data_IF_575951303865
#
_entry.id   IF_575951303865
#
_cell.length_a   1.000
_cell.length_b   1.000
_cell.length_c   1.000
_cell.angle_alpha   90.00
_cell.angle_beta   90.00
_cell.angle_gamma   90.00
#
_symmetry.space_group_name_H-M   'P 1'
#
loop_
_entity.id
_entity.type
_entity.pdbx_description
1 polymer ?
#
# COMPACT_ATOMS: atom_id res chain seq x y z
N UNK A 1 -16.03 75.79 -19.35
CA UNK A 1 -17.19 74.79 -18.86
C UNK A 1 -17.04 73.72 -19.77
N UNK A 2 -16.65 72.56 -19.32
CA UNK A 2 -16.09 71.44 -19.62
C UNK A 2 -17.22 70.25 -19.25
N UNK A 3 -17.32 69.53 -20.26
CA UNK A 3 -18.49 67.98 -20.03
C UNK A 3 -17.79 67.14 -20.37
N UNK A 4 -17.26 65.92 -20.09
CA UNK A 4 -16.95 64.88 -20.79
C UNK A 4 -17.74 63.95 -20.53
N UNK A 5 -18.64 63.55 -21.02
CA UNK A 5 -19.27 62.27 -20.43
C UNK A 5 -18.59 61.20 -20.56
N UNK A 6 -18.42 60.74 -19.62
CA UNK A 6 -17.53 59.07 -19.05
C UNK A 6 -18.70 58.06 -19.54
N UNK A 7 -18.49 57.23 -20.12
CA UNK A 7 -19.78 56.08 -20.88
C UNK A 7 -18.78 55.03 -19.83
N UNK A 8 -19.95 54.52 -18.74
CA UNK A 8 -19.43 53.44 -17.59
C UNK A 8 -19.48 51.87 -18.60
N UNK A 9 -18.01 51.40 -18.85
CA UNK A 9 -18.22 50.05 -19.31
C UNK A 9 -18.00 48.97 -18.30
N UNK A 10 -19.65 48.41 -18.75
CA UNK A 10 -19.88 47.07 -17.96
C UNK A 10 -19.23 46.17 -18.38
N UNK A 11 -18.21 45.75 -17.57
CA UNK A 11 -17.37 44.37 -17.10
C UNK A 11 -18.68 43.62 -17.06
N UNK A 12 -18.90 42.57 -18.16
CA UNK A 12 -19.59 41.25 -18.46
C UNK A 12 -18.58 40.23 -17.77
N UNK A 13 -18.77 39.90 -16.47
CA UNK A 13 -18.18 38.75 -16.36
C UNK A 13 -18.34 37.45 -16.88
N UNK A 14 -17.45 36.86 -17.56
CA UNK A 14 -17.59 35.19 -17.84
C UNK A 14 -18.45 34.58 -17.35
N UNK A 15 -19.31 33.91 -17.68
CA UNK A 15 -20.07 32.62 -16.77
C UNK A 15 -18.88 32.05 -16.34
N UNK A 16 -18.89 31.49 -15.00
CA UNK A 16 -18.53 30.37 -14.12
C UNK A 16 -18.76 28.98 -15.27
N UNK A 17 -17.52 28.76 -15.47
CA UNK A 17 -17.58 27.00 -15.90
C UNK A 17 -18.27 26.11 -14.97
N UNK A 18 -19.11 25.71 -14.91
CA UNK A 18 -19.40 24.59 -14.30
C UNK A 18 -18.51 23.68 -14.73
N UNK A 19 -17.52 23.68 -13.66
CA UNK A 19 -16.41 22.11 -13.37
C UNK A 19 -17.54 20.90 -13.54
N UNK A 20 -18.09 20.67 -14.19
CA UNK A 20 -18.73 19.35 -14.14
C UNK A 20 -17.53 18.36 -13.39
N UNK A 21 -17.86 18.21 -12.32
CA UNK A 21 -17.11 17.24 -11.25
C UNK A 21 -17.59 15.67 -11.13
N UNK A 22 -16.67 15.00 -12.06
CA UNK A 22 -16.82 14.06 -12.37
C UNK A 22 -16.18 12.94 -11.32
N UNK A 23 -16.98 12.39 -10.33
CA UNK A 23 -16.49 11.75 -9.23
C UNK A 23 -15.30 11.05 -9.31
N UNK A 24 -13.98 11.11 -8.73
CA UNK A 24 -12.61 11.22 -8.84
C UNK A 24 -12.59 9.33 -9.00
N UNK A 25 -12.84 8.37 -10.35
CA UNK A 25 -12.66 7.55 -9.94
C UNK A 25 -11.82 7.00 -8.48
N UNK A 26 -10.98 7.40 -8.08
CA UNK A 26 -10.64 6.89 -6.98
C UNK A 26 -11.39 7.24 -5.90
N UNK A 27 -11.96 7.97 -5.80
CA UNK A 27 -12.72 8.35 -4.45
C UNK A 27 -13.96 7.18 -4.28
N UNK A 28 -14.19 6.54 -5.16
CA UNK A 28 -15.50 5.65 -5.41
C UNK A 28 -14.92 4.51 -5.08
N UNK A 29 -13.85 3.71 -5.64
CA UNK A 29 -12.91 2.85 -4.89
C UNK A 29 -12.20 2.83 -3.08
N UNK A 30 -12.34 4.39 -2.89
CA UNK A 30 -12.24 4.17 -1.37
C UNK A 30 -13.23 4.36 -0.79
N UNK A 31 -14.36 4.63 -1.29
CA UNK A 31 -15.47 4.25 -0.60
C UNK A 31 -16.14 2.94 -0.66
N UNK A 32 -15.79 2.19 -1.26
CA UNK A 32 -15.93 0.71 -1.49
C UNK A 32 -15.10 -0.04 -0.65
N UNK A 33 -14.35 0.51 -0.03
CA UNK A 33 -13.14 -0.21 0.85
C UNK A 33 -13.64 0.39 2.08
N UNK A 34 -13.73 1.99 2.34
CA UNK A 34 -14.09 2.46 3.69
C UNK A 34 -15.29 1.44 4.16
N UNK A 35 -16.58 0.91 3.47
CA UNK A 35 -17.86 0.25 3.81
C UNK A 35 -17.55 -1.17 3.92
N UNK A 36 -16.41 -1.88 3.01
CA UNK A 36 -16.18 -3.27 3.53
C UNK A 36 -14.92 -3.39 4.42
N UNK A 37 -14.45 -2.60 4.97
CA UNK A 37 -13.63 -1.97 6.10
C UNK A 37 -13.97 -1.90 7.26
N UNK A 38 -15.07 -2.04 8.24
CA UNK A 38 -15.35 -1.30 8.84
C UNK A 38 -14.53 -0.57 10.39
N UNK A 39 -14.75 -0.20 11.23
CA UNK A 39 -14.04 0.25 11.88
C UNK A 39 -12.45 1.00 11.78
N UNK A 40 -12.17 1.14 10.05
CA UNK A 40 -10.60 1.62 9.79
C UNK A 40 -10.75 2.83 9.54
N UNK A 41 -12.12 3.20 9.11
CA UNK A 41 -11.59 4.99 8.87
C UNK A 41 -12.20 5.42 10.29
N UNK A 42 -10.98 6.85 10.84
CA UNK A 42 -11.17 7.86 11.59
C UNK A 42 -12.32 8.96 11.80
N UNK A 43 -13.17 9.31 12.74
CA UNK A 43 -13.74 10.54 12.22
C UNK A 43 -12.70 12.03 11.62
N UNK A 44 -13.73 12.23 10.99
CA UNK A 44 -13.43 13.26 10.35
C UNK A 44 -12.55 14.69 10.96
N UNK A 45 -11.66 14.55 10.68
CA UNK A 45 -10.53 15.46 11.66
C UNK A 45 -9.54 16.35 10.71
N UNK A 46 -8.57 16.93 11.35
CA UNK A 46 -7.65 17.95 10.14
C UNK A 46 -6.32 17.88 11.24
N UNK A 47 -5.44 17.58 10.46
CA UNK A 47 -3.66 17.10 10.96
C UNK A 47 -3.30 17.95 10.25
N UNK A 48 -2.05 18.51 11.04
CA UNK A 48 -0.87 19.76 10.79
C UNK A 48 0.61 19.17 10.73
N UNK A 49 -0.04 17.63 11.76
CA UNK A 49 1.62 16.93 11.60
C UNK A 49 1.35 15.59 11.80
N UNK A 50 2.19 15.02 11.02
CA UNK A 50 2.30 13.69 10.28
C UNK A 50 2.48 12.49 11.87
N UNK A 51 3.22 13.21 12.37
CA UNK A 51 3.28 12.50 14.24
C UNK A 51 1.96 12.08 14.87
N UNK A 52 0.97 13.55 14.94
CA UNK A 52 0.08 13.32 15.34
C UNK A 52 -0.76 12.66 14.61
N UNK A 53 -1.07 12.55 13.20
CA UNK A 53 -1.58 11.70 12.25
C UNK A 53 -0.96 10.15 12.71
N UNK A 54 -0.11 10.07 12.86
CA UNK A 54 0.72 8.66 13.10
C UNK A 54 0.05 8.01 14.47
N UNK A 55 0.21 8.81 15.15
CA UNK A 55 -0.50 8.90 16.47
C UNK A 55 -1.98 7.91 16.52
N UNK A 56 -2.89 8.47 16.22
CA UNK A 56 -4.64 8.67 15.64
C UNK A 56 -4.60 7.34 15.24
N UNK A 57 -3.58 7.07 14.10
CA UNK A 57 -3.73 6.11 12.70
C UNK A 57 -3.56 4.71 13.82
N UNK A 58 -1.99 4.94 14.81
CA UNK A 58 -1.77 3.62 15.21
C UNK A 58 -0.34 2.97 14.60
N UNK A 59 0.30 3.81 13.58
CA UNK A 59 0.84 3.24 12.51
C UNK A 59 2.33 4.24 12.59
N UNK A 60 3.46 4.13 12.37
CA UNK A 60 4.59 4.69 12.75
C UNK A 60 4.73 5.79 11.47
N UNK A 61 4.54 6.67 11.61
CA UNK A 61 5.39 8.12 10.91
C UNK A 61 5.74 7.81 9.39
N UNK A 62 6.40 6.80 9.57
CA UNK A 62 7.23 6.52 8.36
C UNK A 62 6.55 5.66 7.45
N UNK A 63 5.64 5.05 7.44
CA UNK A 63 4.36 4.87 6.75
C UNK A 63 3.82 5.31 6.37
N UNK A 64 3.31 6.78 7.07
CA UNK A 64 2.14 7.66 6.23
C UNK A 64 3.50 8.13 5.25
N UNK A 65 4.69 8.75 5.23
CA UNK A 65 5.87 9.20 4.45
C UNK A 65 5.69 8.11 3.20
N UNK A 66 5.67 6.95 3.34
CA UNK A 66 5.58 6.12 2.06
C UNK A 66 4.36 6.30 0.74
N UNK A 67 3.45 6.29 1.74
CA UNK A 67 2.32 6.17 0.85
C UNK A 67 2.49 7.82 0.76
N UNK A 68 2.45 8.90 0.85
CA UNK A 68 2.57 10.04 0.35
C UNK A 68 3.75 10.16 -0.76
N UNK A 69 4.64 9.46 -0.52
CA UNK A 69 6.05 8.92 -1.54
C UNK A 69 5.27 8.88 -2.85
N UNK A 70 4.34 7.47 -2.70
CA UNK A 70 4.01 6.63 -3.78
C UNK A 70 2.91 7.50 -3.94
N UNK A 71 2.85 8.98 -4.07
CA UNK A 71 1.29 10.13 -4.43
C UNK A 71 -0.25 9.32 -4.35
N UNK A 72 -0.01 8.37 -2.99
CA UNK A 72 -1.45 7.97 -2.49
C UNK A 72 -2.51 8.85 -2.24
N UNK A 73 -1.74 9.38 -1.10
CA UNK A 73 -1.89 11.14 -0.92
C UNK A 73 -1.40 12.24 -1.05
N UNK A 74 -2.19 13.47 -1.34
CA UNK A 74 -2.22 14.15 -1.96
C UNK A 74 -2.40 15.68 -0.73
N UNK A 75 -1.89 15.24 0.59
CA UNK A 75 -2.34 16.17 1.63
C UNK A 75 -1.86 18.09 1.16
N UNK A 76 -2.34 18.75 1.49
CA UNK A 76 -1.78 20.43 1.38
C UNK A 76 -0.66 20.58 1.86
N UNK A 77 0.09 21.42 1.21
CA UNK A 77 1.61 21.89 1.47
C UNK A 77 0.88 23.25 2.22
N UNK A 78 1.45 23.23 3.32
CA UNK A 78 1.89 24.87 4.15
C UNK A 78 2.89 25.18 4.35
N UNK A 79 3.53 26.01 3.97
CA UNK A 79 5.08 26.36 3.91
C UNK A 79 5.81 25.02 4.27
N UNK A 80 6.86 24.41 5.29
CA UNK A 80 7.72 23.62 5.16
C UNK A 80 6.82 21.58 5.55
N UNK A 81 5.07 22.62 6.22
CA UNK A 81 4.72 21.00 6.13
C UNK A 81 3.54 20.52 5.69
N UNK A 82 2.76 19.56 6.09
CA UNK A 82 1.56 19.05 5.47
C UNK A 82 0.52 19.26 6.05
N UNK A 83 -0.43 19.46 5.27
CA UNK A 83 -1.90 19.24 6.20
C UNK A 83 -3.21 17.96 5.42
N UNK A 84 -3.35 17.18 6.79
CA UNK A 84 -3.85 16.08 6.11
C UNK A 84 -5.69 16.70 6.59
N UNK A 85 -6.23 16.75 5.39
CA UNK A 85 -7.94 17.13 6.09
C UNK A 85 -8.64 15.30 5.57
N UNK A 86 -10.23 15.77 6.22
CA UNK A 86 -10.59 14.34 6.03
C UNK A 86 -10.25 13.31 4.91
N UNK A 87 -10.61 14.09 4.01
CA UNK A 87 -10.38 13.16 2.26
C UNK A 87 -9.05 12.17 2.95
N UNK A 88 -7.69 13.03 2.75
CA UNK A 88 -6.80 12.19 2.80
C UNK A 88 -6.40 11.35 4.13
N UNK A 89 -7.23 11.71 5.48
CA UNK A 89 -7.26 10.43 6.31
C UNK A 89 -8.11 9.63 6.49
N UNK A 90 -9.12 10.08 5.35
CA UNK A 90 -9.59 8.90 5.04
C UNK A 90 -9.03 7.23 4.15
N UNK A 91 -8.67 8.33 2.74
CA UNK A 91 -7.85 7.43 2.08
C UNK A 91 -6.20 6.67 2.85
N UNK A 92 -5.61 7.44 3.71
CA UNK A 92 -4.49 6.99 4.32
C UNK A 92 -4.73 5.94 5.32
N UNK A 93 -6.17 5.60 5.74
CA UNK A 93 -6.76 4.76 6.93
C UNK A 93 -7.13 3.43 5.98
N UNK A 94 -7.70 4.03 4.44
CA UNK A 94 -8.21 2.60 3.78
C UNK A 94 -6.70 1.74 3.51
N UNK A 95 -5.80 2.64 2.87
CA UNK A 95 -4.81 2.36 2.28
C UNK A 95 -3.74 1.26 3.65
N UNK A 96 -3.45 1.92 4.64
CA UNK A 96 -2.93 1.45 5.72
C UNK A 96 -3.61 0.41 6.13
N UNK A 97 -5.15 -0.27 6.15
CA UNK A 97 -5.80 -1.36 5.97
C UNK A 97 -5.04 -2.56 4.94
N UNK A 98 -5.07 -1.99 4.02
CA UNK A 98 -5.20 -2.77 2.53
C UNK A 98 -3.60 -3.53 2.77
N UNK A 99 -2.80 -2.20 3.38
CA UNK A 99 -0.99 -2.97 3.41
C UNK A 99 -1.15 -3.92 4.92
N UNK A 100 -2.10 -3.90 5.70
CA UNK A 100 -2.08 -4.77 7.13
C UNK A 100 -2.78 -6.01 6.04
N UNK A 101 -3.52 -6.24 4.81
CA UNK A 101 -4.41 -7.71 4.83
C UNK A 101 -3.25 -8.09 3.18
N UNK A 102 -1.73 -7.26 3.65
CA UNK A 102 -1.08 -8.11 2.54
C UNK A 102 -0.50 -7.01 1.53
N UNK A 103 -1.55 -5.73 0.73
CA UNK A 103 -1.18 -5.00 -0.04
C UNK A 103 0.13 -4.60 -0.25
N UNK A 104 1.18 -4.37 -1.00
CA UNK A 104 2.04 -4.00 -1.12
C UNK A 104 1.78 -2.27 -1.46
N UNK A 105 2.77 -1.16 -1.20
CA UNK A 105 2.89 -0.18 -2.03
C UNK A 105 2.45 -0.03 -3.40
N UNK A 106 3.35 -1.24 -4.88
CA UNK A 106 3.22 -1.24 -5.67
C UNK A 106 2.00 -1.65 -5.96
N UNK A 107 1.29 -2.35 -5.34
CA UNK A 107 0.02 -2.76 -6.03
C UNK A 107 -1.27 -2.09 -5.30
N UNK A 108 -0.93 -1.38 -4.61
CA UNK A 108 -1.83 -0.19 -4.39
C UNK A 108 -1.71 1.10 -5.40
N UNK A 109 -0.30 1.44 -5.75
CA UNK A 109 -0.03 2.19 -7.00
C UNK A 109 -0.90 1.83 -8.65
N UNK A 110 -0.18 0.16 -8.54
CA UNK A 110 -0.89 -0.20 -9.55
C UNK A 110 -2.45 -0.10 -9.63
N UNK A 111 -3.21 -0.50 -8.53
CA UNK A 111 -4.15 -0.62 -8.50
C UNK A 111 -4.89 0.67 -8.54
N UNK A 112 -4.79 1.85 -8.41
CA UNK A 112 -5.13 3.16 -7.89
C UNK A 112 -4.93 3.98 -9.51
N UNK A 113 -3.86 3.39 -10.03
CA UNK A 113 -3.53 3.85 -11.58
C UNK A 113 -4.54 3.46 -12.89
N UNK A 114 -5.30 2.17 -11.92
CA UNK A 114 -6.08 1.92 -12.97
C UNK A 114 -5.01 0.30 -13.91
N UNK A 115 -3.79 0.56 -13.38
CA UNK A 115 -3.00 -0.49 -14.22
C UNK A 115 -3.09 -2.19 -14.03
N UNK A 116 -3.82 -1.75 -13.34
CA UNK A 116 -4.49 -3.68 -12.66
C UNK A 116 -5.89 -4.62 -13.48
N UNK A 117 -6.13 -3.50 -14.44
CA UNK A 117 -7.31 -3.91 -15.10
C UNK A 117 -6.70 -4.87 -16.31
N UNK A 118 -6.96 -6.47 -15.84
CA UNK A 118 -6.59 -7.52 -16.85
C UNK A 118 -7.24 -7.41 -18.25
N UNK A 119 -6.95 -7.99 -18.64
CA UNK A 119 -7.65 -8.87 -19.72
C UNK A 119 -8.92 -9.67 -19.70
N UNK A 120 -8.78 -10.13 -18.53
CA UNK A 120 -9.60 -11.40 -18.35
C UNK A 120 -11.05 -10.64 -17.82
N UNK A 121 -11.74 -9.09 -18.09
CA UNK A 121 -13.01 -9.08 -17.37
C UNK A 121 -13.89 -9.17 -18.00
N UNK A 122 -14.53 -10.02 -18.10
CA UNK A 122 -15.06 -10.82 -19.24
C UNK A 122 -16.45 -9.57 -19.44
N UNK A 123 -17.42 -9.61 -20.69
CA UNK A 123 -17.72 -8.74 -20.97
C UNK A 123 -19.03 -8.11 -20.28
N UNK A 124 -19.11 -8.44 -19.10
CA UNK A 124 -19.91 -8.25 -18.10
C UNK A 124 -19.57 -7.22 -17.68
N UNK A 125 -20.05 -6.02 -17.95
CA UNK A 125 -20.18 -4.23 -17.30
C UNK A 125 -20.30 -4.20 -15.58
N UNK A 126 -20.62 -5.86 -15.02
CA UNK A 126 -20.29 -5.18 -13.25
C UNK A 126 -18.35 -5.72 -13.07
N UNK A 127 -17.67 -6.00 -14.22
CA UNK A 127 -16.32 -6.11 -13.76
C UNK A 127 -15.54 -4.60 -14.00
N UNK A 128 -16.14 -3.60 -14.68
CA UNK A 128 -15.43 -2.26 -15.01
C UNK A 128 -16.13 -1.62 -13.64
N UNK A 129 -17.33 -1.57 -12.97
CA UNK A 129 -18.09 -1.35 -11.93
C UNK A 129 -16.85 -0.78 -10.51
N UNK A 130 -17.04 0.11 -9.90
CA UNK A 130 -15.66 0.55 -8.86
C UNK A 130 -15.93 -0.82 -7.47
N UNK A 131 -17.01 -1.93 -7.57
CA UNK A 131 -16.87 -2.72 -6.41
C UNK A 131 -16.21 -3.88 -7.28
N UNK A 132 -16.52 -4.48 -8.70
CA UNK A 132 -16.35 -5.32 -9.48
C UNK A 132 -14.71 -5.17 -9.30
N UNK A 133 -14.18 -3.72 -9.25
CA UNK A 133 -12.57 -3.61 -9.21
C UNK A 133 -11.94 -3.37 -7.80
N UNK A 134 -12.67 -3.27 -6.90
CA UNK A 134 -12.29 -4.23 -5.69
C UNK A 134 -11.98 -5.45 -5.48
N UNK A 135 -13.35 -6.19 -5.72
CA UNK A 135 -13.28 -7.64 -5.39
C UNK A 135 -12.24 -8.23 -6.04
N UNK A 136 -11.94 -7.86 -7.29
CA UNK A 136 -10.67 -8.40 -8.21
C UNK A 136 -9.46 -7.78 -7.25
N UNK A 137 -9.65 -6.71 -6.79
CA UNK A 137 -8.14 -6.88 -6.14
C UNK A 137 -8.15 -7.80 -4.85
N UNK A 138 -9.05 -7.60 -3.78
CA UNK A 138 -9.02 -8.74 -2.61
C UNK A 138 -8.85 -10.13 -3.18
N UNK A 139 -9.38 -10.79 -4.42
CA UNK A 139 -9.06 -12.15 -4.57
C UNK A 139 -7.42 -12.41 -5.47
N UNK A 140 -7.27 -10.88 -5.79
CA UNK A 140 -5.39 -11.01 -6.19
C UNK A 140 -4.62 -11.13 -5.05
N UNK A 141 -4.99 -10.43 -4.15
CA UNK A 141 -4.43 -10.55 -2.36
C UNK A 141 -4.58 -12.09 -2.04
N UNK A 142 -5.92 -12.37 -1.77
CA UNK A 142 -5.99 -13.78 -1.49
C UNK A 142 -5.10 -14.65 -1.69
N UNK A 143 -5.18 -14.93 -3.25
CA UNK A 143 -4.21 -16.12 -4.03
C UNK A 143 -3.13 -15.90 -3.48
N UNK A 144 -2.29 -14.67 -3.68
CA UNK A 144 -0.79 -14.47 -3.24
C UNK A 144 -0.97 -14.64 -2.20
N UNK A 145 -1.21 -14.81 -1.01
CA UNK A 145 -1.71 -15.22 0.11
C UNK A 145 -1.69 -16.95 0.67
N UNK A 146 -2.22 -17.08 -0.19
CA UNK A 146 -2.83 -18.82 -0.41
C UNK A 146 -0.93 -19.53 -1.21
N UNK A 147 -0.83 -18.99 -1.52
CA UNK A 147 0.63 -19.58 -2.35
C UNK A 147 1.94 -19.19 -1.50
N UNK A 148 2.01 -17.91 -1.09
CA UNK A 148 2.80 -17.71 0.23
C UNK A 148 2.61 -18.89 1.31
N UNK A 149 1.47 -19.37 1.93
CA UNK A 149 1.05 -20.32 2.96
C UNK A 149 1.41 -21.57 2.44
N UNK A 150 1.16 -21.80 0.85
CA UNK A 150 0.96 -23.30 0.48
C UNK A 150 2.83 -23.10 0.58
N UNK A 151 3.80 -22.44 0.07
CA UNK A 151 5.44 -22.59 0.35
C UNK A 151 5.99 -22.53 1.30
N UNK A 152 5.19 -22.00 2.96
CA UNK A 152 5.77 -21.72 3.73
C UNK A 152 5.75 -23.68 4.38
N UNK A 153 4.32 -24.20 4.47
CA UNK A 153 4.10 -25.64 4.58
C UNK A 153 5.25 -26.07 4.10
N UNK A 154 5.19 -26.13 2.31
CA UNK A 154 6.69 -26.98 1.74
C UNK A 154 7.69 -26.88 2.33
N UNK A 155 8.18 -25.48 2.79
CA UNK A 155 9.53 -25.00 3.43
C UNK A 155 9.17 -26.02 5.07
N UNK A 156 8.03 -26.29 5.95
CA UNK A 156 8.04 -26.86 7.13
C UNK A 156 8.24 -28.14 6.69
N UNK A 157 7.63 -28.97 5.90
CA UNK A 157 7.92 -30.12 5.24
C UNK A 157 9.01 -30.79 4.84
N UNK A 158 10.13 -29.96 4.78
CA UNK A 158 11.46 -29.51 3.87
C UNK A 158 12.48 -30.15 5.64
N UNK A 159 11.77 -29.01 6.73
CA UNK A 159 12.71 -29.49 7.86
C UNK A 159 12.11 -30.39 8.76
N UNK A 160 11.03 -31.34 8.41
CA UNK A 160 10.44 -32.31 8.95
C UNK A 160 11.35 -33.38 8.77
N UNK A 161 11.49 -33.50 7.06
CA UNK A 161 11.90 -34.83 6.42
C UNK A 161 13.61 -34.48 6.63
N UNK A 162 14.18 -33.46 7.16
CA UNK A 162 15.31 -33.64 7.33
C UNK A 162 15.86 -34.36 8.77
N UNK A 163 16.84 -35.68 8.64
CA UNK A 163 17.03 -36.64 9.58
C UNK A 163 17.86 -35.68 10.26
N UNK A 164 18.22 -35.85 11.54
CA UNK A 164 18.62 -35.41 12.46
C UNK A 164 20.43 -36.34 12.31
N UNK A 165 20.92 -36.21 11.39
CA UNK A 165 22.31 -36.15 10.63
C UNK A 165 23.68 -35.42 12.19
N UNK A 166 22.81 -35.62 13.13
CA UNK A 166 24.06 -35.61 14.54
C UNK A 166 25.14 -36.79 14.31
N UNK A 167 26.50 -36.28 13.56
CA UNK A 167 27.36 -37.25 13.50
C UNK A 167 27.59 -37.77 14.47
N UNK A 168 27.81 -39.59 14.35
CA UNK A 168 28.21 -40.05 15.69
C UNK A 168 29.07 -39.81 15.75
N UNK A 169 29.89 -39.44 17.38
CA UNK A 169 31.31 -39.12 17.64
C UNK A 169 31.96 -40.09 17.91
N UNK A 170 31.40 -41.51 17.07
CA UNK A 170 32.31 -42.78 17.52
C UNK A 170 33.63 -42.74 15.74
N UNK A 171 33.87 -41.71 15.26
CA UNK A 171 34.75 -41.57 14.12
C UNK A 171 35.93 -41.10 14.48
N UNK A 172 36.73 -40.43 15.51
CA UNK A 172 37.63 -39.76 16.21
C UNK A 172 38.91 -40.51 16.67
N UNK A 173 38.41 -42.12 17.14
CA UNK A 173 39.70 -42.83 17.49
C UNK A 173 40.25 -43.93 16.10
N UNK A 174 41.12 -42.89 15.03
CA UNK A 174 42.28 -44.04 14.41
C UNK A 174 43.27 -42.52 14.05
N UNK A 175 43.91 -42.10 14.83
CA UNK A 175 45.05 -41.67 14.09
C UNK A 175 46.23 -41.64 15.05
N UNK A 176 46.83 -43.24 14.86
CA UNK A 176 48.26 -43.00 15.46
C UNK A 176 49.73 -42.35 14.51
N UNK A 177 50.34 -41.54 14.88
CA UNK A 177 51.71 -41.04 14.54
C UNK A 177 52.50 -42.68 14.53
N UNK A 178 53.00 -42.88 13.00
CA UNK A 178 53.84 -43.88 13.59
C UNK A 178 55.00 -43.45 12.92
N UNK A 179 55.92 -43.76 14.08
CA UNK A 179 57.66 -43.28 14.26
C UNK A 179 58.39 -44.43 14.29
N UNK A 180 59.26 -44.07 12.92
CA UNK A 180 59.99 -44.81 12.55
C UNK A 180 61.38 -44.05 12.86
N UNK A 181 61.92 -44.73 14.28
CA UNK A 181 63.20 -44.61 14.38
C UNK A 181 63.97 -45.60 13.81
N UNK A 182 65.28 -45.49 13.23
CA UNK A 182 66.39 -45.95 12.53
C UNK A 182 67.28 -45.46 12.96
N UNK A 183 68.12 -46.02 14.00
CA UNK A 183 69.08 -46.16 14.49
C UNK A 183 70.56 -46.90 13.65
N UNK A 184 71.41 -46.30 12.50
CA UNK A 184 72.21 -46.97 12.37
C UNK A 184 73.40 -46.61 13.23
N UNK A 185 74.48 -47.50 13.59
CA UNK A 185 76.11 -47.30 14.24
C UNK A 185 76.82 -47.04 13.23
#
# INVERSE_FOLDING_TARGET
MHDIRTRSVVRRSPPRQMVESHPRPRGDLIDVFARLLPGVVVPPATFRSETALAGQLRVDPRRIREIRGARLVAPARVGRGWVYGPEEIRTLSVMLALCRLGATLPDLEAFFAGSLRGPDHGDDGSSRSPVGLCAAFCRRLESRMEEEIARLRALEALFEAAPDERPSPEASRDIRPSVSETIVK
#
